data_IF_858189148151
#
_entry.id   IF_858189148151
#
_cell.length_a   1.000
_cell.length_b   1.000
_cell.length_c   1.000
_cell.angle_alpha   90.00
_cell.angle_beta   90.00
_cell.angle_gamma   90.00
#
_symmetry.space_group_name_H-M   'P 1'
#
loop_
_entity.id
_entity.type
_entity.pdbx_description
1 polymer ?
#
# COMPACT_ATOMS: atom_id res chain seq x y z
N UNK A 1 64.77 -5.55 -24.41
CA UNK A 1 63.42 -6.43 -23.51
C UNK A 1 62.80 -4.91 -22.69
N UNK A 2 61.45 -4.59 -22.80
CA UNK A 2 60.22 -4.09 -21.82
C UNK A 2 59.15 -4.21 -22.40
N UNK A 3 58.44 -4.89 -22.07
CA UNK A 3 56.94 -5.49 -22.14
C UNK A 3 56.61 -4.15 -21.64
N UNK A 4 55.31 -3.49 -21.94
CA UNK A 4 54.53 -2.77 -21.35
C UNK A 4 52.94 -3.58 -21.38
N UNK A 5 53.04 -3.67 -20.12
CA UNK A 5 51.23 -4.45 -20.31
C UNK A 5 50.44 -3.43 -19.72
N UNK A 6 49.85 -3.11 -20.98
CA UNK A 6 48.60 -1.87 -20.83
C UNK A 6 47.44 -2.79 -20.41
N UNK A 7 46.90 -2.31 -19.50
CA UNK A 7 45.77 -3.20 -18.92
C UNK A 7 44.49 -2.85 -19.04
N UNK A 8 44.29 -3.38 -20.08
CA UNK A 8 42.56 -2.58 -20.67
C UNK A 8 41.54 -3.01 -19.58
N UNK A 9 41.02 -2.65 -18.28
CA UNK A 9 39.82 -2.51 -17.87
C UNK A 9 39.12 -2.32 -18.49
N UNK A 10 37.61 -3.04 -19.26
CA UNK A 10 36.56 -3.33 -19.59
C UNK A 10 35.73 -3.12 -18.05
N UNK A 11 35.51 -1.84 -18.08
CA UNK A 11 34.15 -1.49 -17.61
C UNK A 11 32.91 -2.11 -18.24
N UNK A 12 32.52 -3.77 -17.99
CA UNK A 12 31.04 -4.04 -18.30
C UNK A 12 30.16 -3.35 -17.24
N UNK A 13 29.53 -2.46 -18.26
CA UNK A 13 28.37 -1.20 -17.48
C UNK A 13 27.57 -2.68 -17.64
N UNK A 14 27.25 -3.33 -16.69
CA UNK A 14 26.02 -4.12 -16.65
C UNK A 14 24.95 -3.27 -16.21
N UNK A 15 23.83 -2.81 -17.40
CA UNK A 15 22.95 -2.04 -17.19
C UNK A 15 22.20 -3.23 -16.69
N UNK A 16 21.75 -2.80 -15.04
CA UNK A 16 20.98 -3.10 -14.37
C UNK A 16 19.39 -2.49 -15.07
N UNK A 17 19.12 -3.33 -15.50
CA UNK A 17 17.55 -3.52 -15.92
C UNK A 17 16.70 -3.96 -14.33
N UNK A 18 16.80 -2.69 -13.49
CA UNK A 18 15.85 -3.29 -12.37
C UNK A 18 14.56 -3.65 -12.42
N UNK A 19 14.11 -4.94 -12.34
CA UNK A 19 12.99 -5.36 -12.50
C UNK A 19 11.88 -4.84 -11.83
N UNK A 20 10.80 -4.67 -11.77
CA UNK A 20 9.53 -4.23 -10.97
C UNK A 20 9.39 -5.31 -10.07
N UNK A 21 8.81 -5.01 -8.71
CA UNK A 21 8.10 -6.33 -7.97
C UNK A 21 6.80 -7.15 -8.96
N UNK A 22 6.51 -8.22 -8.66
CA UNK A 22 5.52 -8.99 -9.24
C UNK A 22 4.72 -9.31 -8.71
N UNK A 23 3.01 -9.20 -8.93
CA UNK A 23 2.19 -9.19 -7.86
C UNK A 23 1.23 -10.57 -8.83
N UNK A 24 0.88 -11.85 -8.25
CA UNK A 24 0.15 -12.94 -9.04
C UNK A 24 -0.60 -13.35 -8.46
N UNK A 25 -2.41 -13.11 -8.83
CA UNK A 25 -3.19 -14.01 -8.23
C UNK A 25 -3.18 -15.63 -8.13
N UNK A 26 -3.50 -16.44 -6.63
CA UNK A 26 -3.37 -17.71 -7.07
C UNK A 26 -4.53 -18.00 -7.62
N UNK A 27 -5.80 -17.71 -7.91
CA UNK A 27 -6.66 -17.99 -9.16
C UNK A 27 -6.36 -18.10 -10.45
N UNK A 28 -5.37 -17.68 -10.49
CA UNK A 28 -5.04 -18.23 -12.01
C UNK A 28 -3.98 -19.24 -12.73
N UNK A 29 -4.31 -20.14 -10.95
CA UNK A 29 -3.19 -21.25 -11.19
C UNK A 29 -3.86 -22.57 -11.54
N UNK A 30 -3.75 -23.02 -12.71
CA UNK A 30 -4.75 -24.27 -12.76
C UNK A 30 -4.40 -25.97 -12.22
N UNK A 31 -5.05 -27.10 -12.01
CA UNK A 31 -4.16 -27.93 -11.89
C UNK A 31 -3.73 -28.59 -13.05
N UNK A 32 -2.47 -29.48 -12.66
CA UNK A 32 -1.82 -30.59 -13.67
C UNK A 32 -1.19 -29.23 -14.31
N UNK A 33 -0.59 -28.31 -14.20
CA UNK A 33 -0.02 -27.06 -14.97
C UNK A 33 0.92 -26.51 -14.37
N UNK A 34 2.30 -26.86 -14.69
CA UNK A 34 3.28 -26.33 -14.09
C UNK A 34 3.36 -24.48 -14.51
N UNK A 35 3.17 -23.50 -13.61
CA UNK A 35 3.29 -22.34 -13.98
C UNK A 35 4.79 -21.50 -13.74
N UNK A 36 5.53 -21.13 -15.12
CA UNK A 36 6.83 -20.44 -15.31
C UNK A 36 5.83 -18.85 -14.40
N UNK A 37 6.47 -18.15 -13.13
CA UNK A 37 6.52 -16.95 -12.95
C UNK A 37 7.50 -16.14 -13.35
N UNK A 38 7.15 -14.89 -14.42
CA UNK A 38 8.50 -14.41 -15.54
C UNK A 38 8.58 -12.87 -14.12
N UNK A 39 9.63 -12.56 -14.47
CA UNK A 39 9.97 -11.29 -13.70
C UNK A 39 10.22 -11.18 -12.69
N UNK A 40 10.62 -12.35 -12.10
CA UNK A 40 10.86 -12.08 -10.36
C UNK A 40 12.53 -12.24 -10.39
N UNK A 41 13.06 -11.77 -9.72
CA UNK A 41 14.87 -11.58 -9.53
C UNK A 41 15.12 -12.12 -8.03
N UNK A 42 16.18 -13.06 -8.77
CA UNK A 42 17.09 -13.80 -7.60
C UNK A 42 18.08 -12.52 -6.91
N UNK A 43 17.86 -13.20 -4.82
CA UNK A 43 18.12 -12.33 -4.12
C UNK A 43 16.54 -11.58 -3.92
N UNK A 44 15.34 -11.48 -4.39
CA UNK A 44 14.50 -10.78 -4.03
C UNK A 44 13.64 -12.00 -2.96
N UNK A 45 12.66 -11.14 -2.44
CA UNK A 45 11.45 -11.75 -1.40
C UNK A 45 10.38 -12.60 -2.08
N UNK A 46 10.16 -13.41 -1.89
CA UNK A 46 8.49 -14.07 -2.23
C UNK A 46 7.34 -13.60 -0.57
N UNK A 47 6.40 -13.17 -0.63
CA UNK A 47 5.21 -13.53 0.17
C UNK A 47 4.00 -13.80 -0.02
N UNK A 48 3.52 -14.70 0.52
CA UNK A 48 2.08 -14.76 0.32
C UNK A 48 1.01 -13.41 1.26
N UNK A 49 0.14 -12.89 0.99
CA UNK A 49 -1.39 -12.65 1.15
C UNK A 49 -2.40 -13.18 1.17
N UNK A 50 -2.63 -14.08 1.73
CA UNK A 50 -3.55 -14.91 1.82
C UNK A 50 -4.95 -15.06 3.17
N UNK A 51 -6.42 -15.08 2.77
CA UNK A 51 -6.93 -15.69 4.37
C UNK A 51 -7.96 -16.95 3.49
N UNK A 52 -7.09 -17.71 2.66
CA UNK A 52 -7.81 -18.82 2.36
C UNK A 52 -7.46 -19.91 3.30
N UNK A 53 -8.76 -21.15 3.00
CA UNK A 53 -8.16 -22.29 3.67
C UNK A 53 -6.90 -23.17 3.49
N UNK A 54 -6.59 -22.99 4.69
CA UNK A 54 -4.93 -23.57 4.98
C UNK A 54 -4.99 -24.83 4.19
N UNK A 55 -5.88 -25.95 4.29
CA UNK A 55 -6.54 -26.94 3.35
C UNK A 55 -5.88 -26.81 1.53
N UNK A 56 -6.73 -25.48 1.28
CA UNK A 56 -6.09 -25.38 -0.09
C UNK A 56 -4.88 -24.56 -0.64
N UNK A 57 -4.23 -24.07 0.70
CA UNK A 57 -2.96 -23.59 0.35
C UNK A 57 -1.99 -24.55 0.84
N UNK A 58 -2.38 -25.68 1.57
CA UNK A 58 -1.49 -27.38 1.21
C UNK A 58 -1.27 -27.61 -0.01
N UNK A 59 -1.96 -27.75 -1.01
CA UNK A 59 -2.16 -27.95 -2.42
C UNK A 59 -1.29 -27.48 -3.08
N UNK A 60 -0.76 -26.11 -2.53
CA UNK A 60 -0.25 -24.87 -3.71
C UNK A 60 1.25 -24.78 -3.16
N UNK A 61 2.49 -25.53 -4.62
CA UNK A 61 3.62 -25.73 -4.35
C UNK A 61 4.30 -24.53 -5.29
N UNK A 62 5.21 -24.01 -4.65
CA UNK A 62 6.45 -23.01 -5.18
C UNK A 62 7.84 -23.71 -5.12
N UNK A 63 8.13 -23.85 -6.11
CA UNK A 63 9.64 -24.03 -6.25
C UNK A 63 10.56 -23.11 -7.10
N UNK A 64 11.95 -22.56 -6.24
CA UNK A 64 13.06 -21.80 -6.47
C UNK A 64 14.00 -22.08 -5.88
N UNK A 65 15.05 -22.11 -6.68
CA UNK A 65 16.41 -22.88 -6.02
C UNK A 65 16.64 -24.21 -6.19
N UNK A 66 15.95 -24.74 -6.49
CA UNK A 66 15.67 -26.64 -6.56
C UNK A 66 14.75 -26.60 -5.27
N UNK A 67 14.35 -25.82 -3.91
CA UNK A 67 14.07 -26.20 -3.05
C UNK A 67 12.10 -25.91 -3.63
N UNK A 68 11.24 -26.74 -3.01
CA UNK A 68 10.05 -26.95 -2.68
C UNK A 68 9.34 -26.28 -1.84
N UNK A 69 8.71 -25.40 -1.67
CA UNK A 69 7.83 -25.04 -0.43
C UNK A 69 6.22 -25.04 -0.56
N UNK A 70 5.60 -24.81 0.78
CA UNK A 70 4.16 -25.03 0.30
C UNK A 70 3.27 -23.89 0.48
N UNK A 71 2.48 -22.99 0.17
CA UNK A 71 2.12 -21.99 0.39
C UNK A 71 1.54 -21.86 2.17
N UNK A 72 1.05 -22.88 2.36
CA UNK A 72 0.85 -23.01 4.03
C UNK A 72 1.73 -22.69 4.71
N UNK A 73 2.96 -22.63 4.72
CA UNK A 73 3.93 -22.34 5.26
C UNK A 73 4.61 -20.89 5.21
N UNK A 74 4.07 -20.51 4.42
CA UNK A 74 4.26 -18.69 4.32
C UNK A 74 2.62 -17.98 4.78
N UNK A 75 2.09 -18.48 4.72
CA UNK A 75 0.43 -18.41 4.99
C UNK A 75 0.45 -17.53 7.11
N UNK A 76 1.62 -18.19 7.69
CA UNK A 76 1.52 -17.49 8.97
C UNK A 76 2.34 -16.55 8.73
N UNK A 77 1.50 -15.39 9.54
CA UNK A 77 2.03 -13.74 10.20
C UNK A 77 2.20 -13.84 11.51
N UNK A 78 3.33 -13.27 11.56
CA UNK A 78 4.04 -12.68 13.03
C UNK A 78 2.82 -12.16 13.97
N UNK A 79 2.75 -12.32 15.40
CA UNK A 79 1.97 -11.13 16.23
C UNK A 79 2.17 -9.53 15.77
N UNK A 80 3.08 -9.45 14.97
CA UNK A 80 3.61 -7.55 14.91
C UNK A 80 3.31 -7.64 13.58
N UNK A 81 2.34 -8.23 12.56
CA UNK A 81 1.91 -8.49 11.19
C UNK A 81 3.33 -8.49 10.43
N UNK A 82 4.36 -8.94 10.23
CA UNK A 82 5.55 -9.18 9.58
C UNK A 82 5.34 -10.66 9.07
N UNK A 83 5.24 -10.92 7.53
CA UNK A 83 4.69 -12.47 6.90
C UNK A 83 6.03 -13.23 7.00
N UNK A 84 5.88 -14.17 6.89
CA UNK A 84 6.62 -15.41 6.30
C UNK A 84 7.19 -15.06 5.02
N UNK A 85 8.43 -15.46 4.37
CA UNK A 85 9.05 -14.99 3.40
C UNK A 85 10.59 -16.35 2.94
N UNK A 86 10.12 -16.56 1.62
CA UNK A 86 11.12 -17.48 0.98
C UNK A 86 12.07 -16.15 0.20
N UNK A 87 13.16 -16.36 0.22
CA UNK A 87 13.95 -15.89 -0.70
C UNK A 87 14.11 -16.70 -2.07
N UNK A 88 14.22 -15.93 -3.49
CA UNK A 88 13.96 -16.47 -4.53
C UNK A 88 15.56 -16.83 -4.79
N UNK A 89 15.55 -17.81 -5.88
CA UNK A 89 17.09 -18.14 -6.08
C UNK A 89 16.37 -18.91 -7.37
N UNK A 90 17.08 -18.73 -8.81
CA UNK A 90 17.28 -19.84 -9.91
C UNK A 90 15.75 -19.56 -9.85
N UNK A 91 14.50 -18.30 -10.36
CA UNK A 91 13.58 -18.18 -10.75
C UNK A 91 12.48 -18.90 -9.85
N UNK A 92 11.07 -19.13 -10.46
CA UNK A 92 9.90 -19.26 -9.47
C UNK A 92 8.77 -19.57 -10.47
N UNK A 93 8.94 -21.26 -9.95
CA UNK A 93 7.57 -21.56 -10.78
C UNK A 93 6.60 -22.40 -9.48
N UNK A 94 5.10 -22.08 -9.61
CA UNK A 94 4.45 -22.66 -9.03
C UNK A 94 3.54 -23.97 -9.48
N UNK A 95 3.03 -24.53 -8.81
CA UNK A 95 1.91 -26.10 -9.69
C UNK A 95 1.35 -25.84 -7.92
N UNK A 96 -0.21 -26.68 -8.44
CA UNK A 96 -1.36 -26.60 -7.86
C UNK A 96 -1.84 -28.33 -8.33
N UNK A 97 -2.44 -29.15 -6.74
CA UNK A 97 -2.95 -30.40 -6.82
C UNK A 97 -4.84 -29.83 -6.35
N UNK A 98 -5.33 -28.35 -6.14
CA UNK A 98 -6.49 -28.33 -6.09
C UNK A 98 -7.37 -28.68 -7.33
N UNK A 99 -8.39 -28.79 -7.41
CA UNK A 99 -9.64 -28.44 -8.44
C UNK A 99 -9.56 -27.17 -9.03
N UNK A 100 -9.82 -26.87 -10.24
CA UNK A 100 -9.88 -26.00 -10.60
C UNK A 100 -11.21 -25.01 -10.49
N UNK A 101 -12.21 -25.71 -9.65
CA UNK A 101 -13.19 -24.97 -9.20
C UNK A 101 -12.83 -24.16 -8.08
N UNK A 102 -11.70 -24.80 -7.03
CA UNK A 102 -11.35 -24.57 -5.62
C UNK A 102 -10.66 -23.55 -6.34
N UNK A 103 -9.25 -23.62 -7.04
CA UNK A 103 -8.54 -22.25 -7.44
C UNK A 103 -9.22 -21.36 -8.13
N UNK A 104 -10.22 -21.45 -8.53
CA UNK A 104 -10.70 -19.83 -9.61
C UNK A 104 -11.81 -19.36 -8.04
N UNK A 105 -11.85 -20.05 -7.13
CA UNK A 105 -12.42 -19.14 -5.49
C UNK A 105 -12.08 -18.64 -4.72
N UNK A 106 -10.21 -19.15 -4.90
CA UNK A 106 -8.87 -18.11 -4.38
C UNK A 106 -8.82 -17.09 -4.39
N UNK A 107 -8.62 -16.08 -2.87
CA UNK A 107 -8.50 -15.04 -3.10
C UNK A 107 -6.94 -14.02 -2.73
N UNK A 108 -6.16 -15.06 -2.64
CA UNK A 108 -4.94 -14.90 -1.96
C UNK A 108 -4.54 -14.56 -3.23
N UNK A 109 -3.19 -13.87 -2.96
CA UNK A 109 -2.08 -13.26 -4.31
C UNK A 109 -0.58 -13.93 -3.76
N UNK A 110 0.38 -14.03 -4.84
CA UNK A 110 2.17 -13.78 -4.13
C UNK A 110 2.70 -12.04 -4.62
N UNK A 111 3.47 -12.02 -4.02
CA UNK A 111 4.37 -10.60 -3.68
C UNK A 111 5.08 -10.91 -3.59
N UNK A 112 6.37 -10.61 -4.70
CA UNK A 112 7.88 -10.98 -5.35
C UNK A 112 8.68 -9.89 -5.16
N UNK A 113 9.26 -9.17 -4.50
CA UNK A 113 10.27 -7.70 -3.78
C UNK A 113 11.14 -8.33 -5.18
N UNK A 114 11.63 -7.04 -5.87
CA UNK A 114 13.25 -7.02 -6.40
C UNK A 114 14.32 -7.32 -5.59
N UNK A 115 15.48 -7.80 -6.13
CA UNK A 115 16.50 -7.98 -5.17
C UNK A 115 17.15 -6.91 -4.08
N UNK A 116 17.24 -5.95 -4.79
CA UNK A 116 17.39 -4.43 -4.26
C UNK A 116 16.33 -4.17 -2.86
N UNK A 117 15.42 -4.36 -3.23
CA UNK A 117 14.10 -4.08 -2.10
C UNK A 117 14.24 -4.84 -0.78
N UNK A 118 14.73 -6.18 -1.48
CA UNK A 118 15.06 -7.62 0.04
C UNK A 118 16.16 -7.25 0.67
N UNK A 119 17.05 -6.53 0.19
CA UNK A 119 18.40 -5.46 0.61
C UNK A 119 18.39 -4.51 1.72
N UNK A 120 17.07 -4.14 1.18
CA UNK A 120 16.79 -2.50 1.88
C UNK A 120 16.09 -2.81 3.24
N UNK A 121 17.31 -2.59 4.32
CA UNK A 121 16.82 -2.35 5.74
C UNK A 121 15.55 -1.60 6.00
N UNK A 122 15.77 -0.75 5.16
CA UNK A 122 14.31 0.33 5.09
C UNK A 122 13.28 0.13 4.54
N UNK A 123 12.89 -1.50 3.83
CA UNK A 123 11.92 -1.61 3.23
C UNK A 123 11.73 -2.52 4.01
N UNK A 124 10.33 -2.95 4.39
CA UNK A 124 9.61 -3.57 4.94
C UNK A 124 7.94 -3.68 4.15
N UNK A 125 7.69 -5.39 4.61
CA UNK A 125 6.37 -5.46 4.19
C UNK A 125 5.48 -6.28 5.17
N UNK A 126 4.45 -5.96 5.15
CA UNK A 126 3.18 -6.67 6.31
C UNK A 126 1.71 -7.01 5.33
N UNK A 127 1.76 -7.90 5.69
CA UNK A 127 0.45 -9.20 5.38
C UNK A 127 -0.79 -8.37 6.62
N UNK A 128 -2.24 -7.90 5.99
CA UNK A 128 -2.86 -7.83 6.77
C UNK A 128 -3.99 -8.82 7.31
N UNK A 129 -3.73 -9.42 8.07
CA UNK A 129 -5.08 -10.78 7.84
C UNK A 129 -5.58 -10.97 9.58
N UNK A 130 -5.32 -10.02 10.37
CA UNK A 130 -5.98 -9.71 11.32
C UNK A 130 -6.15 -7.64 11.67
N UNK A 131 -5.30 -7.95 13.35
CA UNK A 131 -5.28 -6.71 13.71
C UNK A 131 -3.57 -6.46 13.97
N UNK A 132 -2.93 -5.41 13.79
CA UNK A 132 -1.28 -5.51 13.56
C UNK A 132 -1.47 -3.93 14.46
N UNK A 133 -0.22 -3.98 15.05
CA UNK A 133 0.32 -2.47 15.30
C UNK A 133 1.69 -2.20 14.74
N UNK A 134 1.71 -1.13 13.59
CA UNK A 134 2.91 -1.24 12.41
C UNK A 134 3.80 0.49 13.30
N UNK A 135 5.32 -0.17 13.48
CA UNK A 135 5.99 0.82 13.66
C UNK A 135 7.29 1.11 12.54
N UNK A 136 6.65 2.74 12.31
CA UNK A 136 7.55 2.79 11.24
C UNK A 136 9.13 3.22 11.52
N UNK A 137 9.87 2.97 12.02
CA UNK A 137 10.91 3.54 12.66
C UNK A 137 12.28 3.74 11.61
N UNK A 138 11.91 4.54 10.96
CA UNK A 138 13.26 4.79 9.83
C UNK A 138 13.27 6.31 9.33
N UNK A 139 14.96 6.63 8.86
CA UNK A 139 14.87 8.03 8.35
C UNK A 139 14.20 8.27 6.80
N UNK A 140 13.82 7.26 6.18
CA UNK A 140 12.86 7.12 4.82
C UNK A 140 12.88 5.79 4.83
N UNK A 141 11.49 5.37 5.23
CA UNK A 141 11.23 3.82 5.06
C UNK A 141 10.00 4.08 4.10
N UNK A 142 10.00 2.74 3.56
CA UNK A 142 9.25 2.34 2.25
C UNK A 142 8.57 0.66 2.82
N UNK A 143 7.30 0.54 3.03
CA UNK A 143 6.45 -0.19 3.85
C UNK A 143 5.46 -0.58 2.92
N UNK A 144 5.16 -1.79 2.35
CA UNK A 144 4.07 -2.34 1.70
C UNK A 144 3.29 -3.14 2.62
N UNK A 145 1.85 -2.68 1.88
CA UNK A 145 0.78 -3.35 3.05
C UNK A 145 -0.39 -3.99 1.63
N UNK A 146 0.29 -5.45 2.51
CA UNK A 146 -0.67 -6.67 1.38
C UNK A 146 -2.13 -7.11 2.04
N UNK A 147 -3.35 -6.28 1.31
CA UNK A 147 -4.57 -6.65 2.15
C UNK A 147 -5.01 -8.25 1.20
N UNK A 148 -5.31 -8.96 2.82
CA UNK A 148 -6.20 -9.93 2.59
C UNK A 148 -7.71 -9.75 2.51
N UNK A 149 -8.33 -11.55 1.76
CA UNK A 149 -9.43 -10.86 1.78
C UNK A 149 -10.77 -10.80 3.42
N UNK A 150 -11.62 -10.11 3.72
CA UNK A 150 -12.01 -9.66 4.30
C UNK A 150 -12.98 -10.57 5.15
N UNK A 151 -12.53 -11.45 6.28
CA UNK A 151 -13.57 -12.56 6.84
C UNK A 151 -14.65 -12.35 7.20
N UNK A 152 -14.86 -10.93 7.48
CA UNK A 152 -16.76 -10.95 7.47
C UNK A 152 -17.39 -9.94 6.09
N UNK A 153 -18.29 -10.41 5.91
CA UNK A 153 -18.99 -9.50 5.44
C UNK A 153 -20.39 -8.89 5.92
N UNK A 154 -20.36 -7.24 6.01
CA UNK A 154 -21.37 -6.33 6.42
C UNK A 154 -22.49 -6.33 5.76
N UNK A 155 -22.43 -6.80 4.32
CA UNK A 155 -23.77 -6.66 3.68
C UNK A 155 -23.93 -5.56 2.47
N UNK A 156 -23.15 -4.76 2.67
CA UNK A 156 -23.00 -3.26 2.02
C UNK A 156 -22.90 -3.33 0.68
N UNK A 157 -23.24 -2.99 -0.03
CA UNK A 157 -22.50 -3.22 -1.59
C UNK A 157 -21.48 -2.62 -2.12
N UNK A 158 -21.12 -1.61 -1.50
CA UNK A 158 -19.62 -0.88 -1.60
C UNK A 158 -18.63 -1.69 -1.13
N UNK A 159 -18.82 -2.69 0.09
CA UNK A 159 -18.27 -3.09 0.73
C UNK A 159 -16.61 -3.69 -0.46
N UNK A 160 -15.35 -3.29 -0.20
CA UNK A 160 -14.22 -4.27 -0.97
C UNK A 160 -14.62 -5.39 -0.62
N UNK A 161 -13.83 -6.05 -1.09
CA UNK A 161 -13.38 -7.70 -1.02
C UNK A 161 -12.04 -7.64 0.49
N UNK A 162 -11.41 -6.79 0.26
CA UNK A 162 -10.08 -6.19 0.78
C UNK A 162 -9.78 -5.00 1.34
N UNK A 163 -9.68 -4.91 2.58
CA UNK A 163 -9.14 -3.67 3.21
C UNK A 163 -8.80 -3.55 4.53
N UNK A 164 -7.74 -2.06 4.55
CA UNK A 164 -7.05 -2.10 5.65
C UNK A 164 -7.98 -0.91 6.72
N UNK A 165 -8.73 -1.03 7.70
CA UNK A 165 -9.16 -0.13 8.60
C UNK A 165 -8.26 0.10 9.74
N UNK A 166 -7.16 1.54 9.20
CA UNK A 166 -6.43 2.42 10.11
C UNK A 166 -6.77 3.03 10.84
N UNK A 167 -6.17 2.77 12.05
CA UNK A 167 -6.29 4.21 13.09
C UNK A 167 -5.38 4.29 13.65
N UNK A 168 -5.44 5.41 14.84
CA UNK A 168 -4.46 5.50 15.49
C UNK A 168 -2.83 6.26 14.84
N UNK A 169 -2.89 6.75 13.74
CA UNK A 169 -2.12 7.13 12.71
C UNK A 169 -1.04 8.35 13.72
N UNK A 170 -0.32 8.28 14.40
CA UNK A 170 0.50 9.06 15.35
C UNK A 170 1.88 9.35 14.68
N UNK A 171 2.27 10.81 14.46
CA UNK A 171 3.08 11.17 14.08
C UNK A 171 3.11 12.73 15.07
N UNK A 172 4.71 13.20 14.58
CA UNK A 172 4.85 14.70 14.92
C UNK A 172 4.52 15.62 13.12
N UNK A 173 4.56 17.23 13.67
CA UNK A 173 4.99 17.47 12.65
C UNK A 173 6.26 17.82 11.65
N UNK A 174 6.92 16.82 13.17
CA UNK A 174 8.86 17.01 11.68
C UNK A 174 8.47 15.52 10.91
N UNK A 175 7.72 14.97 11.05
CA UNK A 175 7.75 14.06 10.35
C UNK A 175 6.86 13.72 8.58
N UNK A 176 7.14 12.87 7.82
CA UNK A 176 6.09 13.04 6.66
C UNK A 176 5.92 11.81 6.19
N UNK A 177 4.62 11.34 6.49
CA UNK A 177 3.73 9.93 5.62
C UNK A 177 2.92 10.40 4.30
N UNK A 178 3.30 9.31 3.27
CA UNK A 178 2.89 9.59 2.14
C UNK A 178 2.35 7.84 1.68
N UNK A 179 1.01 7.87 1.44
CA UNK A 179 0.01 6.49 0.86
C UNK A 179 -0.06 6.46 -0.44
N UNK A 180 0.44 5.42 -1.04
CA UNK A 180 0.68 5.16 -2.21
C UNK A 180 -0.27 3.54 -2.72
N UNK A 181 -1.26 4.08 -3.94
CA UNK A 181 -1.61 3.08 -4.45
C UNK A 181 -0.55 2.14 -5.29
N UNK A 182 -0.98 0.58 -5.30
CA UNK A 182 0.08 -0.07 -6.20
C UNK A 182 1.33 -0.46 -5.38
N UNK A 183 2.43 -0.76 -6.01
CA UNK A 183 3.62 -1.42 -5.52
C UNK A 183 4.60 -0.65 -5.92
N UNK A 184 5.38 -0.26 -5.07
CA UNK A 184 6.81 0.44 -5.15
C UNK A 184 7.27 -0.26 -6.04
N UNK A 185 7.59 0.51 -7.34
CA UNK A 185 8.33 0.41 -8.46
C UNK A 185 9.62 0.42 -7.95
N UNK A 186 10.99 -0.63 -9.17
CA UNK A 186 12.15 -0.05 -8.86
C UNK A 186 12.61 1.52 -8.29
N UNK A 187 12.02 2.47 -8.47
CA UNK A 187 12.58 3.82 -8.63
C UNK A 187 11.55 4.18 -6.79
N UNK A 188 11.11 3.38 -6.36
CA UNK A 188 10.84 3.94 -5.18
C UNK A 188 11.08 5.26 -3.90
N UNK A 189 12.02 5.36 -3.80
CA UNK A 189 12.86 6.27 -3.06
C UNK A 189 12.43 7.82 -3.84
N UNK A 190 11.94 7.70 -5.01
CA UNK A 190 12.01 8.90 -5.86
C UNK A 190 10.05 9.28 -5.44
N UNK A 191 9.79 10.64 -5.44
CA UNK A 191 8.42 10.90 -5.24
C UNK A 191 7.96 10.59 -6.86
N UNK A 192 6.70 9.66 -6.13
CA UNK A 192 5.47 8.98 -7.12
C UNK A 192 3.93 9.72 -7.42
N UNK A 193 3.71 9.90 -8.48
CA UNK A 193 2.24 10.27 -8.77
C UNK A 193 1.42 9.47 -8.41
N UNK A 194 1.61 8.32 -7.64
CA UNK A 194 -0.08 7.42 -6.97
C UNK A 194 0.19 7.84 -5.76
N UNK A 195 0.18 9.19 -5.16
CA UNK A 195 0.28 9.08 -3.89
C UNK A 195 -1.81 9.58 -3.62
N UNK A 196 -2.13 9.06 -2.56
CA UNK A 196 -3.38 8.96 -2.28
C UNK A 196 -3.91 9.71 -0.83
N UNK A 197 -2.67 9.62 -0.15
CA UNK A 197 -2.56 10.54 0.99
C UNK A 197 -1.23 11.14 1.49
N UNK A 198 -1.26 12.20 1.83
CA UNK A 198 -0.20 12.55 2.86
C UNK A 198 -0.41 13.34 3.95
N UNK A 199 0.44 13.42 5.03
CA UNK A 199 0.23 14.10 5.81
C UNK A 199 1.82 14.47 6.57
N UNK A 200 2.48 16.08 6.28
CA UNK A 200 1.34 16.85 6.45
C UNK A 200 1.28 17.35 4.94
N UNK A 201 0.21 18.29 4.68
CA UNK A 201 -0.01 18.81 3.29
C UNK A 201 0.52 19.95 2.89
N UNK A 202 1.36 20.53 1.83
CA UNK A 202 1.38 21.52 1.04
C UNK A 202 0.61 22.06 0.16
N UNK A 203 -0.50 23.43 0.69
CA UNK A 203 -1.18 23.84 0.35
C UNK A 203 -0.89 24.80 -0.55
N UNK A 204 -1.05 25.23 -1.78
CA UNK A 204 -0.10 26.37 -2.60
C UNK A 204 -1.44 26.52 -3.44
N UNK A 205 -1.12 28.16 -2.75
CA UNK A 205 -2.14 29.18 -3.17
C UNK A 205 -1.75 29.94 -5.00
N UNK A 206 -3.13 29.73 -5.57
CA UNK A 206 -2.46 29.86 -7.27
C UNK A 206 -3.02 31.49 -7.71
N UNK A 207 -2.17 31.98 -8.33
CA UNK A 207 -3.11 33.53 -8.57
C UNK A 207 -4.18 33.71 -10.07
N UNK A 208 -4.50 34.22 -10.36
CA UNK A 208 -5.70 34.17 -11.53
C UNK A 208 -5.31 33.63 -12.64
N UNK A 209 -3.43 33.51 -13.28
CA UNK A 209 -2.98 33.25 -14.21
C UNK A 209 -2.49 31.48 -13.99
N UNK A 210 -2.59 30.95 -12.98
CA UNK A 210 -2.24 29.31 -12.22
C UNK A 210 -1.04 29.61 -12.00
N UNK A 211 -0.45 30.50 -11.50
CA UNK A 211 1.01 30.79 -11.30
C UNK A 211 0.92 30.38 -9.54
N UNK A 212 1.62 29.63 -8.58
CA UNK A 212 1.77 29.47 -7.55
C UNK A 212 2.29 31.14 -7.03
N UNK A 213 1.66 30.96 -5.97
CA UNK A 213 1.73 32.68 -5.38
C UNK A 213 2.40 32.28 -3.94
N UNK A 214 1.47 31.52 -2.37
CA UNK A 214 2.49 31.00 -1.70
C UNK A 214 1.96 29.53 -1.35
N UNK A 215 2.98 28.97 -0.61
CA UNK A 215 3.07 27.29 -0.36
C UNK A 215 3.29 27.14 1.41
N UNK A 216 2.16 26.62 1.83
CA UNK A 216 1.39 26.57 3.01
C UNK A 216 1.09 25.20 3.70
N UNK A 217 2.46 24.94 4.55
CA UNK A 217 2.61 23.18 5.30
C UNK A 217 1.41 23.00 5.92
N UNK A 218 0.41 22.72 6.09
CA UNK A 218 -0.47 22.23 6.53
C UNK A 218 -0.28 20.84 7.15
N UNK A 219 -0.30 20.56 8.44
CA UNK A 219 -0.36 19.39 9.32
C UNK A 219 -0.85 18.89 10.36
N UNK A 220 -1.55 18.05 10.87
CA UNK A 220 -2.84 17.73 10.97
C UNK A 220 -2.41 15.78 12.09
N UNK A 221 -2.65 16.67 13.93
CA UNK A 221 -2.52 16.31 14.66
C UNK A 221 -3.58 15.24 14.53
N UNK A 222 -4.34 15.37 14.17
CA UNK A 222 -5.83 14.01 14.11
C UNK A 222 -5.76 14.24 13.02
N UNK A 223 -6.37 12.63 13.12
CA UNK A 223 -6.15 12.07 11.48
C UNK A 223 -7.22 10.85 11.69
N UNK A 224 -8.78 11.16 11.32
CA UNK A 224 -9.54 10.33 11.15
C UNK A 224 -9.08 8.85 11.08
N UNK A 225 -10.08 7.27 11.54
CA UNK A 225 -9.68 6.38 10.64
C UNK A 225 -9.95 6.65 9.18
N UNK A 226 -9.04 5.65 8.52
CA UNK A 226 -8.90 5.31 6.83
C UNK A 226 -8.93 4.10 7.01
N UNK A 227 -9.91 3.77 5.53
CA UNK A 227 -10.42 2.94 5.13
C UNK A 227 -9.92 2.39 4.15
N UNK A 228 -9.10 1.35 3.51
CA UNK A 228 -7.93 1.93 2.52
C UNK A 228 -8.44 -0.07 1.56
N UNK A 229 -9.63 0.49 0.76
CA UNK A 229 -9.93 -0.82 -0.07
C UNK A 229 -9.24 -0.91 -0.97
N UNK A 230 -8.22 -1.02 -1.12
CA UNK A 230 -7.00 -1.74 -2.26
C UNK A 230 -6.39 -3.08 -2.28
N UNK A 231 -6.06 -3.65 -2.97
CA UNK A 231 -5.59 -5.01 -2.60
C UNK A 231 -4.08 -4.93 -2.33
N UNK A 232 -3.48 -3.85 -2.39
CA UNK A 232 -2.43 -3.72 -1.89
C UNK A 232 -1.62 -2.41 -2.37
N UNK A 233 -1.26 -1.73 -1.20
CA UNK A 233 -0.65 -0.18 -1.19
C UNK A 233 0.77 -0.20 -0.75
N UNK A 234 0.89 1.03 -0.42
CA UNK A 234 2.31 0.99 -0.02
C UNK A 234 2.51 2.30 1.01
N UNK A 235 3.47 2.47 1.98
CA UNK A 235 3.72 3.97 2.22
C UNK A 235 5.26 3.81 2.24
N UNK A 236 5.24 5.13 1.81
CA UNK A 236 6.82 6.03 2.48
C UNK A 236 6.63 7.39 3.39
N UNK A 237 7.70 6.70 4.68
CA UNK A 237 7.84 7.24 5.89
C UNK A 237 8.98 8.04 6.14
N UNK A 238 9.00 9.07 6.27
CA UNK A 238 10.39 10.26 7.13
C UNK A 238 10.42 10.56 8.29
N UNK A 239 10.83 9.80 8.92
CA UNK A 239 10.69 9.60 10.12
C UNK A 239 9.91 8.68 10.82
N UNK A 240 9.53 9.00 12.28
CA UNK A 240 8.92 7.56 13.24
C UNK A 240 7.38 8.19 12.74
N UNK A 241 6.56 6.86 12.61
CA UNK A 241 5.10 7.20 12.67
C UNK A 241 4.82 5.55 12.70
N UNK A 242 3.54 5.65 13.70
CA UNK A 242 3.06 4.64 14.12
C UNK A 242 1.50 4.69 13.55
N UNK A 243 1.10 2.90 13.56
CA UNK A 243 -0.63 3.24 13.30
C UNK A 243 -1.15 1.82 13.73
N UNK A 244 -2.75 1.51 14.06
CA UNK A 244 -3.07 0.45 13.96
C UNK A 244 -3.41 -0.22 12.82
N UNK A 245 -3.70 -1.53 12.37
CA UNK A 245 -4.00 -1.68 11.24
C UNK A 245 -5.21 -2.95 11.04
N UNK A 246 -6.04 -3.19 10.88
CA UNK A 246 -7.10 -4.40 10.65
C UNK A 246 -7.79 -4.54 9.24
N UNK A 247 -7.74 -5.96 9.32
CA UNK A 247 -8.70 -6.52 8.06
C UNK A 247 -9.76 -6.32 8.65
N UNK A 248 -10.42 -5.17 8.60
CA UNK A 248 -12.07 -4.83 8.52
C UNK A 248 -12.27 -3.85 7.88
N UNK A 249 -13.83 -3.98 7.95
CA UNK A 249 -14.75 -3.10 7.11
C UNK A 249 -15.65 -2.83 7.83
N UNK A 250 -15.67 -1.20 8.16
CA UNK A 250 -16.62 -0.02 8.77
C UNK A 250 -17.22 0.69 7.89
N UNK A 251 -18.87 -0.03 7.84
CA UNK A 251 -19.31 1.49 6.91
C UNK A 251 -19.45 2.42 7.41
N UNK A 252 -19.24 3.70 6.44
CA UNK A 252 -18.67 4.72 6.53
C UNK A 252 -19.95 6.11 6.04
N UNK A 253 -21.06 5.31 5.68
CA UNK A 253 -22.12 6.42 4.92
C UNK A 253 -22.28 7.23 5.34
N UNK A 254 -22.17 7.77 6.98
CA UNK A 254 -22.66 8.80 7.90
C UNK A 254 -22.20 8.49 8.81
N UNK A 255 -20.42 9.99 8.81
CA UNK A 255 -19.87 10.01 9.91
C UNK A 255 -19.37 11.03 10.18
N UNK A 256 -19.27 11.30 11.60
CA UNK A 256 -18.79 12.47 12.05
C UNK A 256 -17.54 12.63 12.91
N UNK A 257 -16.86 13.62 12.15
CA UNK A 257 -15.32 13.96 12.92
C UNK A 257 -15.17 14.13 14.38
N UNK A 258 -14.50 13.52 14.81
CA UNK A 258 -14.06 12.92 16.38
C UNK A 258 -13.29 14.91 16.62
N UNK A 259 -12.90 15.34 15.73
CA UNK A 259 -12.01 16.49 16.29
C UNK A 259 -12.44 17.84 15.37
N UNK A 260 -12.21 18.98 15.93
CA UNK A 260 -12.35 19.97 14.40
C UNK A 260 -11.28 20.55 14.28
N UNK A 261 -9.86 19.92 13.77
CA UNK A 261 -8.86 19.85 13.32
C UNK A 261 -8.42 18.99 12.40
N UNK A 262 -8.93 18.35 11.72
CA UNK A 262 -8.98 16.62 11.10
C UNK A 262 -8.39 16.72 9.41
N UNK A 263 -7.61 15.42 9.24
CA UNK A 263 -7.23 14.64 8.11
C UNK A 263 -8.42 13.32 7.84
N UNK A 264 -8.93 13.12 7.10
CA UNK A 264 -9.41 11.67 7.05
C UNK A 264 -9.41 11.11 5.58
N UNK A 265 -10.10 9.65 4.76
CA UNK A 265 -9.82 9.61 3.35
C UNK A 265 -11.10 8.16 4.11
N UNK A 266 -12.29 8.26 2.52
CA UNK A 266 -13.20 7.61 2.14
C UNK A 266 -12.65 7.35 0.97
N UNK A 267 -12.59 6.16 0.48
CA UNK A 267 -12.55 5.21 -0.35
C UNK A 267 -13.65 4.63 -0.60
N UNK A 268 -14.06 4.73 -1.91
CA UNK A 268 -15.39 4.00 -2.40
C UNK A 268 -14.64 2.88 -3.58
N UNK A 269 -14.85 1.77 -3.19
CA UNK A 269 -14.21 0.96 -3.88
C UNK A 269 -14.55 -0.58 -4.53
N UNK A 270 -15.88 -0.24 -4.99
CA UNK A 270 -16.14 -0.89 -5.34
C UNK A 270 -16.99 -0.32 -7.06
N UNK A 271 -16.79 0.84 -7.63
CA UNK A 271 -17.44 1.41 -8.70
C UNK A 271 -19.24 1.66 -8.43
N UNK A 272 -19.45 1.34 -7.03
CA UNK A 272 -20.81 1.60 -6.61
C UNK A 272 -21.01 2.75 -6.34
N UNK A 273 -21.30 3.53 -6.96
CA UNK A 273 -21.46 5.23 -6.27
C UNK A 273 -22.61 5.03 -4.98
N UNK A 274 -21.97 4.94 -3.77
CA UNK A 274 -22.47 5.62 -2.42
C UNK A 274 -22.70 6.99 -2.26
N UNK A 275 -23.79 7.39 -1.32
CA UNK A 275 -23.15 8.75 -0.59
C UNK A 275 -22.91 8.00 0.43
N UNK A 276 -21.66 9.34 0.76
CA UNK A 276 -21.33 9.33 2.14
C UNK A 276 -21.25 10.79 2.40
N UNK A 277 -21.79 10.49 3.77
CA UNK A 277 -22.19 12.11 4.28
C UNK A 277 -20.53 11.76 5.86
N UNK A 278 -20.13 13.37 5.47
CA UNK A 278 -19.14 13.32 6.59
C UNK A 278 -19.32 15.12 7.34
N UNK A 279 -19.94 14.40 8.60
CA UNK A 279 -20.39 15.64 9.31
C UNK A 279 -19.01 16.06 10.04
N UNK A 280 -18.51 17.74 9.53
CA UNK A 280 -17.79 18.08 10.95
C UNK A 280 -17.93 18.81 11.86
N UNK A 281 -17.59 18.45 13.10
CA UNK A 281 -17.56 19.06 14.26
C UNK A 281 -17.02 20.59 14.54
N UNK A 282 -17.87 21.42 15.02
CA UNK A 282 -18.07 22.96 15.10
C UNK A 282 -16.90 23.50 15.90
N UNK A 283 -16.07 24.25 15.31
CA UNK A 283 -15.60 25.23 16.56
C UNK A 283 -16.23 26.50 16.40
N UNK A 284 -17.28 27.00 17.59
CA UNK A 284 -17.57 28.38 17.31
C UNK A 284 -16.20 29.54 17.33
N UNK A 285 -15.13 29.13 17.10
CA UNK A 285 -13.88 30.34 17.44
C UNK A 285 -13.28 30.44 16.38
N UNK A 286 -13.30 29.61 14.90
CA UNK A 286 -12.94 29.48 14.06
C UNK A 286 -13.46 29.77 12.80
N UNK A 287 -12.84 29.77 11.66
CA UNK A 287 -13.70 30.21 10.39
C UNK A 287 -13.35 28.76 10.12
N UNK A 288 -14.85 28.71 8.79
CA UNK A 288 -14.86 27.54 8.15
C UNK A 288 -13.67 27.10 6.75
N UNK A 289 -12.76 26.35 6.55
CA UNK A 289 -12.83 25.95 5.43
C UNK A 289 -12.66 24.33 5.12
N UNK A 290 -13.54 23.88 4.39
CA UNK A 290 -13.66 22.63 3.68
C UNK A 290 -13.15 22.28 2.52
N UNK A 291 -12.02 21.55 2.34
CA UNK A 291 -10.82 21.16 1.22
C UNK A 291 -11.84 19.80 0.55
N UNK A 292 -12.27 19.62 -0.34
CA UNK A 292 -12.46 18.30 -1.13
C UNK A 292 -11.50 17.74 -2.24
N UNK A 293 -10.48 16.59 -2.55
CA UNK A 293 -10.24 16.34 -3.26
C UNK A 293 -10.76 15.31 -3.97
N UNK A 294 -11.47 15.54 -5.16
CA UNK A 294 -12.29 14.20 -5.55
C UNK A 294 -11.21 13.96 -7.22
N UNK A 295 -10.17 12.86 -7.15
CA UNK A 295 -9.17 12.12 -8.43
C UNK A 295 -10.68 11.76 -8.69
N UNK A 296 -10.66 12.25 -10.45
CA UNK A 296 -11.12 11.62 -11.36
C UNK A 296 -10.68 10.69 -12.43
N UNK A 297 -9.67 9.85 -11.83
CA UNK A 297 -8.99 8.33 -12.67
C UNK A 297 -9.55 7.20 -12.43
N UNK A 298 -10.38 5.87 -12.72
CA UNK A 298 -10.34 5.12 -12.44
C UNK A 298 -10.56 4.56 -11.05
N UNK A 299 -10.73 4.89 -9.92
CA UNK A 299 -10.40 5.26 -8.31
C UNK A 299 -11.46 6.50 -7.97
N UNK A 300 -12.74 6.47 -7.18
CA UNK A 300 -12.73 7.32 -6.65
C UNK A 300 -13.20 7.48 -5.22
N UNK A 301 -11.87 8.44 -4.76
CA UNK A 301 -11.01 8.97 -3.85
C UNK A 301 -11.44 10.03 -3.09
N UNK A 302 -12.25 10.44 -2.57
CA UNK A 302 -12.49 11.03 -1.50
C UNK A 302 -11.62 11.47 -0.67
N UNK A 303 -10.47 12.82 -0.50
CA UNK A 303 -9.86 13.18 0.72
C UNK A 303 -10.36 14.49 1.25
N UNK A 304 -10.47 14.58 2.14
CA UNK A 304 -10.84 15.68 3.02
C UNK A 304 -9.96 16.24 4.14
N UNK A 305 -10.11 17.38 4.04
CA UNK A 305 -9.01 18.13 4.86
C UNK A 305 -9.89 19.42 5.34
N UNK A 306 -9.93 19.43 7.00
CA UNK A 306 -10.59 20.73 7.63
C UNK A 306 -10.12 21.26 8.69
N UNK A 307 -9.12 22.44 7.89
CA UNK A 307 -7.65 23.00 8.52
C UNK A 307 -8.79 24.92 9.12
N UNK A 308 -9.08 25.01 10.01
CA UNK A 308 -9.40 25.92 10.45
C UNK A 308 -8.73 27.34 11.01
N UNK A 309 -8.17 28.14 10.13
CA UNK A 309 -7.19 29.62 10.03
C UNK A 309 -7.00 30.38 8.55
N UNK A 310 -7.71 31.21 8.53
CA UNK A 310 -7.55 32.31 7.70
C UNK A 310 -7.52 32.83 6.12
N UNK A 311 -8.75 33.26 5.75
CA UNK A 311 -8.75 34.58 4.81
C UNK A 311 -8.97 34.44 3.03
N UNK A 312 -10.48 34.35 2.62
CA UNK A 312 -10.94 34.92 1.56
C UNK A 312 -11.32 34.68 0.16
N UNK A 313 -12.67 34.24 0.18
CA UNK A 313 -13.22 34.89 -1.56
C UNK A 313 -12.58 34.15 -2.51
N UNK A 314 -13.91 33.09 -2.55
CA UNK A 314 -14.56 32.90 -4.40
C UNK A 314 -15.72 33.74 -4.46
N UNK A 315 -15.53 34.77 -5.72
CA UNK A 315 -16.78 34.91 -7.00
C UNK A 315 -16.09 34.08 -7.93
N UNK A 316 -16.75 33.61 -8.85
CA UNK A 316 -17.97 34.24 -9.23
C UNK A 316 -18.71 32.90 -9.76
N UNK A 317 -20.10 32.89 -9.19
CA UNK A 317 -21.11 33.22 -11.16
C UNK A 317 -22.26 33.88 -10.00
#
# INVERSE_FOLDING_TARGET
MRFSYLLLTVFLFVNLVSADPVVVSLRDFLNGTTSNIAGVEDGGNLYLASNDDPNNLKNIQVVTGGHTYLLSDLAKVNPDGTPNKITLNGGLTLTTTNPNAVSYTLTGYLYATTAQQAQDASFSVYVITGSHHINLSGVAATTVILNTQLTAQSGESDQPGKSTYLTKLMMTQAENVYFQYGVPANNYKSVTSNQFFMNPFNYTTIDNNGNPVSTTRLFFDHVEPLQIGLDYWYITSYGPVTMDMQNNYVANHNTTTTSANTTGLLINSNFIYSNHIVNFQSDPTRGRSVGTMVSCSDFFLRIWSYHQKCIFRSQRT
#
